data_IF_030270693222
#
_entry.id   IF_030270693222
#
_cell.length_a   1.000
_cell.length_b   1.000
_cell.length_c   1.000
_cell.angle_alpha   90.00
_cell.angle_beta   90.00
_cell.angle_gamma   90.00
#
_symmetry.space_group_name_H-M   'P 1'
#
loop_
_entity.id
_entity.type
_entity.pdbx_description
1 polymer ?
#
# COMPACT_ATOMS: atom_id res chain seq x y z
N UNK A 1 4.16 -20.15 63.20
CA UNK A 1 5.13 -20.19 61.92
C UNK A 1 4.62 -20.40 60.56
N UNK A 2 4.48 -19.02 59.78
CA UNK A 2 5.44 -18.44 58.77
C UNK A 2 5.92 -19.14 57.62
N UNK A 3 5.61 -19.04 56.40
CA UNK A 3 5.63 -18.80 54.84
C UNK A 3 4.99 -17.78 53.68
N UNK A 4 5.18 -17.24 53.51
CA UNK A 4 5.02 -16.11 52.61
C UNK A 4 6.01 -16.80 51.73
N UNK A 5 5.01 -17.20 50.26
CA UNK A 5 5.47 -17.43 48.86
C UNK A 5 5.52 -15.75 48.66
N UNK A 6 6.68 -15.46 48.13
CA UNK A 6 6.79 -14.21 47.26
C UNK A 6 7.50 -14.86 45.49
N UNK A 7 6.56 -14.64 44.89
CA UNK A 7 7.00 -14.83 43.37
C UNK A 7 8.04 -14.00 43.10
N UNK A 8 9.10 -13.86 42.95
CA UNK A 8 10.06 -12.92 41.99
C UNK A 8 9.98 -12.86 40.54
N UNK A 9 9.16 -11.10 40.19
CA UNK A 9 9.08 -11.10 38.75
C UNK A 9 11.11 -10.51 37.75
N UNK A 10 11.24 -11.06 36.86
CA UNK A 10 12.81 -10.70 37.01
C UNK A 10 12.30 -10.04 34.95
N UNK A 11 12.82 -8.39 35.24
CA UNK A 11 13.06 -7.57 34.44
C UNK A 11 14.23 -6.79 34.51
N UNK A 12 15.30 -7.04 33.63
CA UNK A 12 16.23 -6.08 34.15
C UNK A 12 17.38 -5.85 33.04
N UNK A 13 17.90 -4.29 32.60
CA UNK A 13 18.74 -4.13 31.70
C UNK A 13 19.15 -4.17 30.30
N UNK A 14 19.60 -2.95 29.49
CA UNK A 14 19.75 -1.67 29.41
C UNK A 14 18.65 -1.29 28.10
N UNK A 15 19.85 -0.21 27.34
CA UNK A 15 20.40 0.71 27.85
C UNK A 15 19.07 2.16 27.61
N UNK A 16 19.10 3.54 27.04
CA UNK A 16 19.89 4.56 28.00
C UNK A 16 21.24 5.52 26.86
N UNK A 17 20.31 6.42 26.64
CA UNK A 17 20.84 7.58 26.14
C UNK A 17 19.77 8.90 26.04
N UNK A 18 20.18 9.61 26.74
CA UNK A 18 20.07 11.25 27.29
C UNK A 18 20.32 11.88 25.42
N UNK A 19 19.37 12.69 25.15
CA UNK A 19 19.77 13.37 23.58
C UNK A 19 18.92 14.60 23.44
N UNK A 20 19.74 15.72 24.24
CA UNK A 20 18.45 17.08 24.19
C UNK A 20 18.41 17.87 22.66
N UNK A 21 17.50 17.85 22.07
CA UNK A 21 17.91 18.54 21.10
C UNK A 21 16.60 20.25 21.48
N UNK A 22 17.88 21.06 21.07
CA UNK A 22 17.56 22.72 21.76
C UNK A 22 17.01 23.45 20.26
N UNK A 23 15.48 23.74 20.27
CA UNK A 23 14.88 24.48 19.70
C UNK A 23 15.93 25.82 18.77
N UNK A 24 16.65 25.67 17.75
CA UNK A 24 17.07 26.94 17.18
C UNK A 24 16.46 27.21 16.24
N UNK A 25 15.41 28.34 16.16
CA UNK A 25 14.89 29.03 14.78
C UNK A 25 15.76 29.76 14.51
N UNK A 26 16.43 29.50 13.20
CA UNK A 26 16.94 30.03 12.31
C UNK A 26 16.52 31.43 11.94
N UNK A 27 16.62 32.27 11.69
CA UNK A 27 16.38 33.43 11.09
C UNK A 27 16.91 34.12 10.06
N UNK A 28 15.82 34.82 8.72
CA UNK A 28 16.06 34.93 7.58
C UNK A 28 17.07 36.53 7.57
N UNK A 29 18.27 36.66 7.27
CA UNK A 29 18.57 38.11 6.99
C UNK A 29 18.00 38.55 5.70
N UNK A 30 17.14 39.85 6.56
CA UNK A 30 17.01 40.56 5.03
C UNK A 30 17.95 41.57 4.74
N UNK A 31 17.69 41.70 3.29
CA UNK A 31 19.19 41.64 2.72
C UNK A 31 18.08 42.68 1.63
N UNK A 32 18.08 43.90 2.26
CA UNK A 32 17.35 44.82 1.32
C UNK A 32 18.28 46.25 0.87
N UNK A 33 18.66 46.58 -0.67
CA UNK A 33 19.08 46.64 -1.08
C UNK A 33 18.94 48.62 -0.85
N UNK A 34 20.58 49.37 -0.44
CA UNK A 34 20.68 50.65 -0.18
C UNK A 34 20.51 51.41 -1.71
N UNK A 35 19.31 52.49 -1.85
CA UNK A 35 19.03 53.19 -2.82
C UNK A 35 20.64 54.51 -2.98
N UNK A 36 21.87 54.41 -3.52
CA UNK A 36 22.64 55.87 -3.90
C UNK A 36 22.05 56.35 -5.46
N UNK A 37 21.94 57.50 -5.26
CA UNK A 37 21.07 58.27 -6.13
C UNK A 37 22.67 59.01 -7.14
N UNK A 38 22.16 59.21 -8.01
CA UNK A 38 22.74 59.78 -9.24
C UNK A 38 22.73 60.06 -10.12
N UNK A 39 22.67 61.56 -10.44
CA UNK A 39 22.20 62.47 -11.67
C UNK A 39 22.81 62.75 -13.05
N UNK A 40 22.31 61.69 -14.09
CA UNK A 40 22.90 61.98 -14.99
C UNK A 40 22.47 62.52 -16.12
N UNK A 41 23.17 64.11 -15.93
CA UNK A 41 22.95 65.41 -16.51
C UNK A 41 23.67 64.83 -18.05
N UNK A 42 22.15 65.04 -19.34
CA UNK A 42 22.41 65.49 -20.17
C UNK A 42 23.32 67.13 -20.98
N UNK A 43 24.64 66.92 -21.19
CA UNK A 43 24.92 67.84 -22.10
C UNK A 43 25.20 67.83 -23.28
N UNK A 44 24.22 68.31 -24.07
CA UNK A 44 23.94 68.33 -25.96
C UNK A 44 25.31 68.80 -26.13
N UNK A 45 25.83 68.60 -27.40
CA UNK A 45 27.07 69.47 -28.25
C UNK A 45 26.23 70.04 -28.70
N UNK A 46 26.47 71.37 -29.28
CA UNK A 46 26.63 72.48 -30.93
C UNK A 46 28.12 73.31 -31.07
N UNK A 47 28.37 72.69 -31.98
CA UNK A 47 29.12 73.81 -33.08
C UNK A 47 28.33 74.37 -33.58
N UNK A 48 28.60 75.11 -34.18
CA UNK A 48 29.87 76.33 -34.82
C UNK A 48 29.45 77.45 -35.85
N UNK A 49 30.28 78.26 -35.67
CA UNK A 49 30.16 79.30 -37.13
C UNK A 49 29.07 79.90 -37.70
N UNK A 50 28.52 81.25 -37.41
CA UNK A 50 29.91 82.37 -38.27
C UNK A 50 30.03 82.53 -39.46
N UNK A 51 29.05 83.07 -39.98
CA UNK A 51 29.44 84.19 -41.61
C UNK A 51 28.81 85.40 -41.80
N UNK A 52 28.95 86.33 -41.79
CA UNK A 52 29.79 87.36 -42.42
C UNK A 52 29.08 87.83 -43.50
N UNK A 53 29.46 89.32 -43.61
CA UNK A 53 29.12 90.41 -44.96
C UNK A 53 27.93 91.23 -44.77
N UNK A 54 27.32 92.42 -45.15
CA UNK A 54 28.83 93.52 -45.25
C UNK A 54 28.80 94.66 -45.54
N UNK A 55 29.44 96.07 -46.24
CA UNK A 55 29.43 96.79 -46.67
C UNK A 55 28.28 97.89 -46.26
N UNK A 56 28.88 99.59 -46.36
CA UNK A 56 29.92 99.99 -46.99
C UNK A 56 29.60 101.70 -47.00
N UNK A 57 31.12 102.26 -46.74
CA UNK A 57 31.29 103.58 -46.95
C UNK A 57 30.63 104.75 -46.64
N UNK A 58 30.76 105.55 -45.52
CA UNK A 58 31.83 106.57 -45.62
C UNK A 58 31.78 107.95 -46.16
N UNK A 59 31.26 108.87 -45.85
CA UNK A 59 31.39 110.38 -46.01
C UNK A 59 32.59 110.98 -44.75
N UNK A 60 33.16 112.31 -44.87
CA UNK A 60 34.56 112.45 -45.03
C UNK A 60 34.11 113.83 -44.36
N UNK A 61 34.56 113.91 -43.09
CA UNK A 61 34.93 115.47 -42.62
C UNK A 61 36.51 115.33 -41.52
N UNK A 62 37.44 116.25 -41.93
CA UNK A 62 38.51 116.05 -42.12
C UNK A 62 39.17 116.89 -40.54
N UNK A 63 39.47 116.88 -39.40
CA UNK A 63 39.72 117.43 -38.35
C UNK A 63 40.94 116.75 -37.78
N UNK A 64 42.24 117.25 -37.76
CA UNK A 64 43.36 116.98 -36.75
C UNK A 64 43.92 116.19 -36.64
N UNK A 65 45.23 115.53 -36.82
CA UNK A 65 45.38 114.23 -36.84
C UNK A 65 46.62 113.86 -35.95
N UNK A 66 47.10 115.01 -34.89
CA UNK A 66 48.20 114.82 -34.28
C UNK A 66 48.26 113.93 -32.56
N UNK A 67 47.13 113.56 -32.21
CA UNK A 67 46.25 112.81 -31.36
C UNK A 67 45.97 112.02 -31.55
N UNK A 68 45.16 111.59 -32.55
CA UNK A 68 43.94 110.63 -32.92
C UNK A 68 45.30 109.37 -33.62
N UNK A 69 46.40 109.86 -34.28
CA UNK A 69 47.39 108.80 -34.65
C UNK A 69 48.35 107.58 -33.41
N UNK A 70 47.98 108.38 -32.34
CA UNK A 70 48.87 107.69 -31.14
C UNK A 70 47.64 106.44 -30.91
N UNK A 71 46.49 107.41 -30.33
CA UNK A 71 45.59 106.42 -29.84
C UNK A 71 45.43 105.31 -31.38
N UNK A 72 45.32 105.17 -32.28
CA UNK A 72 44.70 104.73 -33.15
C UNK A 72 46.24 103.62 -33.36
N UNK A 73 47.31 104.14 -33.25
CA UNK A 73 48.39 103.04 -32.73
C UNK A 73 48.09 101.96 -31.99
N UNK A 74 47.79 102.51 -30.40
CA UNK A 74 47.75 101.91 -29.51
C UNK A 74 46.18 100.87 -29.65
N UNK A 75 45.44 100.91 -29.85
CA UNK A 75 43.97 100.83 -30.61
C UNK A 75 44.60 99.51 -31.90
N UNK A 76 45.19 99.63 -32.64
CA UNK A 76 46.48 98.73 -33.10
C UNK A 76 46.99 97.75 -32.61
N UNK A 77 47.75 97.78 -31.62
CA UNK A 77 48.27 97.43 -30.88
C UNK A 77 47.61 96.46 -29.99
N UNK A 78 46.79 96.68 -29.56
CA UNK A 78 45.54 95.75 -28.49
C UNK A 78 45.26 94.97 -29.18
N UNK A 79 44.46 95.41 -30.45
CA UNK A 79 43.80 94.63 -31.35
C UNK A 79 44.33 93.96 -31.73
N UNK A 80 46.09 93.78 -32.36
CA UNK A 80 47.12 92.78 -32.51
C UNK A 80 47.57 92.03 -31.47
N UNK A 81 47.39 92.33 -30.47
CA UNK A 81 47.67 91.48 -29.07
C UNK A 81 46.36 90.75 -28.98
N UNK A 82 45.36 91.32 -29.06
CA UNK A 82 44.22 90.51 -28.97
C UNK A 82 43.93 89.31 -29.77
N UNK A 83 44.32 89.40 -31.18
CA UNK A 83 44.18 88.64 -32.32
C UNK A 83 45.82 87.53 -31.94
N UNK A 84 46.76 87.86 -31.55
CA UNK A 84 48.28 87.45 -30.84
C UNK A 84 47.46 85.93 -30.03
N UNK A 85 46.52 86.43 -29.03
CA UNK A 85 45.69 85.85 -28.15
C UNK A 85 45.19 85.05 -28.64
N UNK A 86 44.07 85.56 -29.21
CA UNK A 86 43.04 84.57 -30.30
C UNK A 86 43.85 83.51 -30.47
N UNK A 87 44.94 83.72 -31.84
CA UNK A 87 45.66 83.04 -32.24
C UNK A 87 46.28 81.63 -32.07
N UNK A 88 46.90 82.23 -30.34
CA UNK A 88 47.28 81.25 -29.34
C UNK A 88 46.28 80.61 -28.49
N UNK A 89 45.00 80.79 -28.36
CA UNK A 89 43.86 80.32 -28.30
C UNK A 89 43.34 79.05 -28.93
N UNK A 90 43.53 79.59 -30.02
CA UNK A 90 43.09 78.82 -31.77
C UNK A 90 43.73 77.87 -31.31
N UNK A 91 45.11 77.72 -31.45
CA UNK A 91 46.27 76.61 -31.92
C UNK A 91 46.41 75.90 -30.63
N UNK A 92 45.73 76.48 -29.30
CA UNK A 92 45.47 75.42 -27.92
C UNK A 92 44.33 74.52 -28.33
N UNK A 93 43.55 75.14 -28.92
CA UNK A 93 42.15 74.33 -29.24
C UNK A 93 42.32 73.49 -30.39
N UNK A 94 42.64 73.93 -31.92
CA UNK A 94 43.75 72.31 -32.67
C UNK A 94 44.03 71.54 -31.71
N UNK A 95 44.85 71.52 -30.72
CA UNK A 95 45.79 70.66 -30.27
C UNK A 95 44.77 70.28 -29.26
N UNK A 96 43.84 70.60 -28.55
CA UNK A 96 42.77 69.55 -27.96
C UNK A 96 42.17 69.07 -28.73
N UNK A 97 41.69 69.68 -30.23
CA UNK A 97 40.53 68.95 -31.17
C UNK A 97 41.74 67.37 -32.12
N UNK A 98 42.97 67.62 -31.77
CA UNK A 98 43.39 66.38 -31.80
C UNK A 98 43.84 65.27 -31.36
N UNK A 99 44.15 65.98 -29.76
CA UNK A 99 43.98 64.92 -28.40
C UNK A 99 42.43 64.23 -28.06
N UNK A 100 41.31 65.36 -28.74
CA UNK A 100 40.44 64.38 -28.79
C UNK A 100 40.36 63.47 -29.81
N UNK A 101 40.18 63.34 -30.71
CA UNK A 101 40.12 63.09 -31.87
C UNK A 101 41.07 61.53 -31.97
N UNK A 102 42.34 61.67 -31.39
CA UNK A 102 43.34 60.54 -31.01
C UNK A 102 42.97 59.42 -29.83
N UNK A 103 42.38 59.88 -28.91
CA UNK A 103 41.74 59.49 -27.83
C UNK A 103 39.99 59.00 -28.16
N UNK A 104 39.43 59.61 -29.06
CA UNK A 104 38.32 58.96 -30.28
C UNK A 104 38.77 57.64 -30.53
N UNK A 105 39.45 57.83 -31.32
CA UNK A 105 40.42 56.53 -32.56
C UNK A 105 40.77 55.63 -30.85
N UNK A 106 41.58 55.99 -30.00
CA UNK A 106 41.90 54.92 -29.62
C UNK A 106 40.98 54.23 -28.38
N UNK A 107 40.16 55.12 -28.34
CA UNK A 107 38.95 53.91 -27.52
C UNK A 107 37.93 53.39 -28.42
N UNK A 108 37.68 53.49 -29.95
CA UNK A 108 37.50 52.97 -31.01
C UNK A 108 38.07 51.70 -31.04
N UNK A 109 39.62 51.88 -31.49
CA UNK A 109 40.58 50.80 -31.16
C UNK A 109 40.03 49.45 -29.75
N UNK A 110 40.05 50.41 -28.88
CA UNK A 110 39.65 49.23 -27.45
C UNK A 110 38.40 49.08 -27.76
N UNK A 111 37.32 49.52 -28.19
CA UNK A 111 36.15 48.76 -28.41
C UNK A 111 36.11 47.71 -29.11
N UNK A 112 36.52 47.51 -30.59
CA UNK A 112 36.95 47.17 -31.49
C UNK A 112 37.30 45.43 -30.83
N UNK A 113 38.88 45.64 -30.24
CA UNK A 113 39.00 45.21 -29.54
C UNK A 113 38.83 44.33 -27.98
N UNK A 114 38.11 44.78 -27.35
CA UNK A 114 36.86 44.66 -26.68
C UNK A 114 35.79 43.33 -27.06
N UNK A 115 35.24 43.77 -28.22
CA UNK A 115 33.89 43.05 -28.92
C UNK A 115 34.79 41.93 -29.76
N UNK A 116 36.22 41.77 -29.76
CA UNK A 116 36.65 40.64 -30.83
C UNK A 116 37.08 39.53 -28.66
N UNK A 117 37.41 40.30 -28.40
CA UNK A 117 37.32 39.02 -26.92
C UNK A 117 35.87 38.53 -26.43
N UNK A 118 35.26 39.40 -26.41
CA UNK A 118 33.42 39.00 -26.16
C UNK A 118 32.67 38.34 -27.09
N UNK A 119 33.39 38.61 -28.52
CA UNK A 119 33.08 37.84 -29.44
C UNK A 119 33.57 36.30 -29.65
N UNK A 120 35.04 35.91 -28.90
CA UNK A 120 34.95 34.90 -28.71
C UNK A 120 34.41 34.06 -27.79
N UNK A 121 33.43 33.36 -27.79
CA UNK A 121 32.49 33.03 -26.85
C UNK A 121 33.06 31.91 -26.36
N UNK A 122 32.24 30.88 -25.25
CA UNK A 122 33.02 30.03 -24.04
C UNK A 122 33.99 29.20 -25.59
N UNK A 123 35.28 28.98 -25.02
CA UNK A 123 35.99 28.07 -25.82
C UNK A 123 35.62 26.79 -26.34
N UNK A 124 35.76 26.63 -27.66
CA UNK A 124 35.48 25.28 -28.16
C UNK A 124 35.84 24.14 -27.16
N UNK A 125 36.89 24.26 -26.60
CA UNK A 125 37.17 23.16 -25.43
C UNK A 125 35.72 23.26 -24.40
N UNK A 126 35.40 24.70 -23.81
CA UNK A 126 34.34 24.55 -23.34
C UNK A 126 32.95 23.84 -23.63
N UNK A 127 32.66 24.20 -25.04
CA UNK A 127 31.75 23.29 -25.35
C UNK A 127 31.63 21.93 -25.64
N UNK A 128 32.68 22.01 -26.08
CA UNK A 128 33.14 19.87 -26.08
C UNK A 128 32.96 19.33 -24.26
N UNK A 129 33.35 20.25 -23.18
CA UNK A 129 33.31 19.53 -22.02
C UNK A 129 31.47 19.64 -21.23
N UNK A 130 31.30 21.03 -22.27
CA UNK A 130 29.73 20.66 -21.65
C UNK A 130 28.41 19.84 -22.51
N UNK A 131 29.25 19.18 -23.22
CA UNK A 131 28.51 18.08 -24.33
C UNK A 131 28.26 16.95 -23.75
N UNK A 132 29.97 16.57 -23.38
CA UNK A 132 30.36 15.54 -22.98
C UNK A 132 29.54 15.70 -20.92
N UNK A 133 29.32 16.37 -20.61
CA UNK A 133 28.62 16.93 -19.11
C UNK A 133 27.50 16.20 -19.56
N UNK A 134 26.56 16.84 -20.25
CA UNK A 134 24.86 16.72 -20.85
C UNK A 134 24.44 15.02 -21.47
N UNK A 135 26.01 14.87 -22.06
CA UNK A 135 25.52 13.14 -22.11
C UNK A 135 25.90 12.06 -21.23
N UNK A 136 26.61 12.50 -20.62
CA UNK A 136 27.29 11.73 -19.37
C UNK A 136 25.32 11.97 -18.30
N UNK A 137 24.98 13.08 -18.20
CA UNK A 137 24.06 13.40 -17.29
C UNK A 137 22.93 12.40 -17.91
N UNK A 138 22.63 12.46 -19.28
CA UNK A 138 21.79 11.56 -20.02
C UNK A 138 22.22 9.80 -19.86
N UNK A 139 23.02 9.35 -19.95
CA UNK A 139 23.44 8.49 -19.13
C UNK A 139 22.67 8.05 -18.10
N UNK A 140 23.57 8.91 -16.93
CA UNK A 140 22.79 8.49 -15.98
C UNK A 140 21.49 8.66 -15.75
N UNK A 141 20.44 9.20 -15.85
CA UNK A 141 19.08 9.23 -16.40
C UNK A 141 18.74 8.19 -16.86
N UNK A 142 19.31 7.80 -18.19
CA UNK A 142 18.81 6.63 -18.34
C UNK A 142 19.38 5.07 -17.71
N UNK A 143 20.37 5.33 -16.87
CA UNK A 143 20.63 3.98 -16.01
C UNK A 143 19.31 4.27 -15.16
N UNK A 144 19.47 5.20 -14.67
CA UNK A 144 18.33 5.90 -13.59
C UNK A 144 16.83 4.98 -13.97
N UNK A 145 16.63 5.43 -14.70
CA UNK A 145 15.16 4.37 -15.91
C UNK A 145 15.26 3.12 -15.48
N UNK A 146 16.56 2.67 -15.94
CA UNK A 146 16.60 1.00 -16.69
C UNK A 146 16.28 0.36 -15.17
N UNK A 147 17.19 1.09 -14.01
CA UNK A 147 17.01 0.73 -12.39
C UNK A 147 15.78 0.78 -12.03
N UNK A 148 15.07 1.90 -12.16
CA UNK A 148 13.47 2.42 -11.45
C UNK A 148 12.67 1.14 -12.54
N UNK A 149 12.77 0.76 -13.76
CA UNK A 149 12.16 -0.54 -14.38
C UNK A 149 12.26 -1.78 -13.81
N UNK A 150 13.45 -1.78 -13.33
CA UNK A 150 14.24 -4.02 -13.18
C UNK A 150 13.61 -3.42 -11.58
N UNK A 151 13.78 -2.39 -10.43
CA UNK A 151 13.29 -2.51 -9.62
C UNK A 151 11.80 -2.63 -9.46
N UNK A 152 11.05 -2.69 -10.03
CA UNK A 152 9.43 -2.18 -10.18
C UNK A 152 9.17 -4.14 -10.87
N UNK A 153 10.29 -4.57 -11.68
CA UNK A 153 10.05 -6.00 -12.37
C UNK A 153 10.76 -7.06 -11.52
N UNK A 154 11.43 -6.53 -10.54
CA UNK A 154 11.86 -7.53 -9.36
C UNK A 154 10.30 -7.52 -8.38
N UNK A 155 10.11 -6.39 -7.87
CA UNK A 155 8.82 -6.31 -7.01
C UNK A 155 7.96 -6.77 -7.10
N UNK A 156 7.47 -6.85 -8.82
CA UNK A 156 6.16 -7.51 -8.91
C UNK A 156 6.52 -9.27 -9.18
N UNK A 157 7.93 -9.80 -9.71
CA UNK A 157 8.04 -10.90 -9.60
C UNK A 157 8.19 -11.06 -8.02
N UNK A 158 8.61 -10.68 -6.89
CA UNK A 158 8.75 -10.95 -5.52
C UNK A 158 7.37 -11.22 -4.93
N UNK A 159 6.09 -10.50 -5.42
CA UNK A 159 4.92 -10.83 -5.23
C UNK A 159 4.35 -12.05 -5.83
N UNK A 160 4.45 -12.62 -7.36
CA UNK A 160 4.12 -13.95 -7.84
C UNK A 160 5.09 -14.58 -7.28
N UNK A 161 6.12 -14.54 -6.90
CA UNK A 161 7.27 -16.08 -6.34
C UNK A 161 6.43 -15.84 -4.62
N UNK A 162 5.86 -15.03 -4.06
CA UNK A 162 5.44 -15.06 -2.59
C UNK A 162 3.78 -15.85 -2.58
N UNK A 163 3.35 -15.26 -3.97
CA UNK A 163 1.73 -15.87 -4.18
C UNK A 163 1.78 -17.35 -4.65
N UNK A 164 2.36 -18.07 -5.45
CA UNK A 164 2.94 -19.34 -5.68
C UNK A 164 3.61 -19.99 -4.47
N UNK A 165 4.21 -19.53 -3.78
CA UNK A 165 4.62 -20.05 -2.56
C UNK A 165 3.31 -20.35 -1.65
N UNK A 166 2.53 -19.18 -1.61
CA UNK A 166 1.25 -19.60 -0.92
C UNK A 166 0.32 -20.54 -1.45
N UNK A 167 -0.11 -20.41 -2.51
CA UNK A 167 -0.60 -21.30 -2.86
C UNK A 167 -0.23 -23.20 -2.85
N UNK A 168 1.26 -23.41 -3.45
CA UNK A 168 1.73 -24.09 -2.81
C UNK A 168 1.78 -24.82 -1.25
N UNK A 169 1.53 -24.22 -0.27
CA UNK A 169 1.30 -24.58 0.73
C UNK A 169 0.06 -24.77 1.33
N UNK A 170 -0.86 -24.24 0.61
CA UNK A 170 -2.40 -24.41 0.22
C UNK A 170 -2.32 -26.04 -0.26
N UNK A 171 -2.06 -26.31 -1.46
CA UNK A 171 -1.85 -27.45 -2.30
C UNK A 171 -1.33 -28.79 -1.17
N UNK A 172 -0.18 -28.56 -0.79
CA UNK A 172 0.15 -29.39 0.11
C UNK A 172 -0.60 -29.79 1.53
N UNK A 173 -1.46 -28.78 2.14
CA UNK A 173 -2.27 -29.12 3.02
C UNK A 173 -3.65 -29.79 2.61
N UNK A 174 -4.12 -29.54 1.39
CA UNK A 174 -5.25 -29.70 0.97
C UNK A 174 -4.86 -31.78 0.33
N UNK A 175 -3.58 -31.57 -0.06
CA UNK A 175 -3.03 -33.04 -0.81
C UNK A 175 -2.88 -33.92 0.57
N UNK A 176 -2.41 -33.60 1.91
CA UNK A 176 -2.09 -34.07 2.94
C UNK A 176 -4.03 -34.43 3.74
N UNK A 177 -4.67 -33.88 3.74
CA UNK A 177 -5.89 -33.93 3.70
C UNK A 177 -6.75 -35.21 2.97
N UNK A 178 -6.74 -34.43 1.80
CA UNK A 178 -6.47 -36.01 0.89
C UNK A 178 -6.57 -37.43 1.26
N UNK A 179 -4.87 -37.53 1.38
CA UNK A 179 -4.03 -38.53 1.92
C UNK A 179 -4.88 -38.92 3.33
N UNK A 180 -5.15 -38.40 4.40
CA UNK A 180 -5.80 -38.56 5.37
C UNK A 180 -6.87 -38.77 5.68
N UNK A 181 -7.89 -38.77 4.65
CA UNK A 181 -9.28 -38.90 3.91
C UNK A 181 -9.01 -40.56 3.50
N UNK A 182 -7.98 -40.66 3.05
CA UNK A 182 -8.32 -42.14 1.53
C UNK A 182 -7.17 -43.00 2.55
N UNK A 183 -6.59 -42.81 3.43
CA UNK A 183 -6.18 -43.62 5.01
C UNK A 183 -7.43 -43.66 5.76
N UNK A 184 -8.06 -43.03 6.32
CA UNK A 184 -9.72 -43.25 7.02
C UNK A 184 -10.04 -44.33 5.94
N UNK A 185 -10.93 -43.63 4.80
CA UNK A 185 -11.60 -44.90 3.97
C UNK A 185 -10.80 -46.68 3.85
N UNK A 186 -9.34 -46.57 3.66
CA UNK A 186 -8.95 -47.68 3.68
C UNK A 186 -8.78 -48.72 5.12
N UNK A 187 -8.78 -47.81 6.19
CA UNK A 187 -9.39 -48.56 7.49
C UNK A 187 -10.26 -48.77 7.55
N UNK A 188 -11.44 -48.08 7.06
CA UNK A 188 -12.81 -48.07 7.07
C UNK A 188 -13.33 -49.61 5.99
N UNK A 189 -12.59 -49.85 5.02
CA UNK A 189 -12.98 -51.04 3.95
C UNK A 189 -12.23 -52.11 5.05
N UNK A 190 -11.19 -51.90 5.65
CA UNK A 190 -10.73 -52.92 5.87
C UNK A 190 -11.45 -53.87 7.41
N UNK A 191 -11.93 -52.79 8.27
CA UNK A 191 -12.85 -53.42 9.40
C UNK A 191 -14.02 -53.80 8.48
N UNK A 192 -15.04 -53.41 7.35
CA UNK A 192 -15.40 -54.08 6.59
C UNK A 192 -15.19 -55.42 6.39
N UNK A 193 -14.15 -55.82 5.77
CA UNK A 193 -13.68 -56.81 5.05
C UNK A 193 -13.72 -57.86 6.34
N UNK A 194 -12.77 -57.50 7.66
CA UNK A 194 -13.16 -57.78 9.18
C UNK A 194 -14.83 -58.39 9.28
N UNK A 195 -15.09 -57.38 9.44
CA UNK A 195 -16.63 -57.99 10.03
C UNK A 195 -17.25 -58.82 8.78
N UNK A 196 -17.32 -59.00 7.66
CA UNK A 196 -17.41 -59.74 6.03
C UNK A 196 -17.45 -61.41 6.80
N UNK A 197 -15.93 -61.11 7.04
CA UNK A 197 -14.86 -62.90 7.37
C UNK A 197 -15.82 -62.89 8.79
N UNK A 198 -16.04 -62.63 9.62
CA UNK A 198 -17.27 -62.47 10.70
C UNK A 198 -18.32 -63.53 11.06
N UNK A 199 -18.92 -62.55 9.88
CA UNK A 199 -20.23 -62.66 9.82
C UNK A 199 -20.09 -64.49 8.61
N UNK A 200 -19.06 -64.41 7.64
CA UNK A 200 -18.90 -65.40 6.78
C UNK A 200 -18.81 -66.97 7.87
N UNK A 201 -18.29 -66.62 8.85
CA UNK A 201 -17.75 -67.71 9.63
C UNK A 201 -19.06 -67.94 10.87
N UNK A 202 -19.55 -66.86 11.09
CA UNK A 202 -21.21 -67.53 12.06
C UNK A 202 -22.33 -67.97 10.99
N UNK A 203 -22.34 -67.88 9.69
CA UNK A 203 -22.86 -68.21 9.07
C UNK A 203 -22.57 -69.78 8.76
N UNK A 204 -21.07 -69.86 8.68
CA UNK A 204 -20.96 -71.60 8.16
C UNK A 204 -21.01 -72.14 9.78
N UNK A 205 -20.49 -71.83 11.07
CA UNK A 205 -21.16 -72.37 12.13
C UNK A 205 -22.66 -72.44 12.32
N UNK A 206 -23.66 -71.57 12.13
CA UNK A 206 -24.79 -72.28 11.98
C UNK A 206 -25.65 -73.04 10.73
N UNK A 207 -24.97 -73.04 9.85
CA UNK A 207 -25.24 -73.82 9.03
C UNK A 207 -24.38 -75.52 9.68
N UNK A 208 -23.29 -75.62 9.95
CA UNK A 208 -22.85 -76.94 10.46
C UNK A 208 -24.19 -77.36 11.68
N UNK A 209 -24.65 -76.21 12.53
CA UNK A 209 -25.42 -76.30 13.99
C UNK A 209 -26.43 -77.08 13.12
N UNK A 210 -26.92 -76.69 12.14
CA UNK A 210 -28.43 -77.11 11.48
C UNK A 210 -28.19 -78.36 10.89
N UNK A 211 -26.92 -78.61 10.25
CA UNK A 211 -26.92 -79.95 9.91
C UNK A 211 -26.88 -81.05 11.05
N UNK A 212 -25.90 -80.77 12.09
CA UNK A 212 -25.84 -81.72 13.21
C UNK A 212 -27.39 -81.33 13.93
N UNK A 213 -28.07 -80.57 13.88
CA UNK A 213 -29.90 -80.76 14.39
C UNK A 213 -30.48 -81.90 13.56
N UNK A 214 -30.21 -81.82 11.85
CA UNK A 214 -30.72 -83.02 11.43
C UNK A 214 -30.10 -84.56 11.73
N UNK A 215 -29.45 -84.33 11.51
CA UNK A 215 -28.35 -85.95 12.48
C UNK A 215 -29.53 -86.16 13.47
N UNK A 216 -28.93 -85.38 14.66
CA UNK A 216 -29.57 -85.89 15.83
C UNK A 216 -30.97 -86.28 15.62
N UNK A 217 -31.73 -85.19 14.93
CA UNK A 217 -33.44 -85.78 14.84
C UNK A 217 -33.59 -87.10 13.84
N UNK A 218 -32.95 -87.08 12.52
CA UNK A 218 -32.52 -88.41 12.14
C UNK A 218 -32.13 -89.80 13.05
N UNK A 219 -31.65 -89.43 14.09
CA UNK A 219 -31.39 -90.72 14.98
C UNK A 219 -32.29 -91.13 15.97
N UNK A 220 -33.05 -89.61 16.57
CA UNK A 220 -33.85 -90.05 17.46
C UNK A 220 -35.14 -90.71 16.80
N UNK A 221 -35.60 -90.22 15.59
CA UNK A 221 -36.66 -91.02 15.35
C UNK A 221 -36.73 -92.46 14.74
N UNK A 222 -35.04 -92.70 14.50
CA UNK A 222 -34.73 -93.88 14.18
C UNK A 222 -34.90 -94.83 15.56
N UNK A 223 -34.39 -94.28 16.73
CA UNK A 223 -34.82 -94.54 17.81
C UNK A 223 -35.95 -95.25 18.58
N UNK A 224 -36.92 -93.98 18.21
CA UNK A 224 -37.99 -93.72 18.31
C UNK A 224 -39.03 -95.05 17.83
N UNK A 225 -38.88 -95.04 16.23
CA UNK A 225 -39.17 -96.51 15.38
C UNK A 225 -38.66 -97.49 16.65
N UNK A 226 -37.33 -97.57 17.07
CA UNK A 226 -37.18 -99.29 17.56
C UNK A 226 -37.24 -99.29 18.88
N UNK A 227 -38.39 -98.39 19.59
CA UNK A 227 -38.53 -98.46 21.03
C UNK A 227 -39.93 -98.87 20.98
N UNK A 228 -40.59 -98.67 19.78
CA UNK A 228 -42.03 -99.00 19.43
C UNK A 228 -42.01 -100.35 18.72
N UNK A 229 -41.16 -100.86 18.27
CA UNK A 229 -41.25 -102.00 17.40
C UNK A 229 -41.15 -102.90 18.93
N UNK A 230 -40.09 -102.42 19.54
CA UNK A 230 -39.78 -103.32 21.08
C UNK A 230 -40.99 -103.39 21.93
N UNK A 231 -41.67 -102.13 22.39
CA UNK A 231 -43.28 -102.45 23.14
C UNK A 231 -43.88 -103.21 22.73
N UNK A 232 -44.29 -103.02 21.12
CA UNK A 232 -45.52 -104.10 20.73
C UNK A 232 -44.91 -105.78 20.97
N UNK A 233 -43.39 -106.07 21.29
CA UNK A 233 -43.34 -106.97 21.49
C UNK A 233 -43.67 -107.37 22.98
N UNK A 234 -43.04 -106.68 24.00
CA UNK A 234 -43.25 -107.00 25.51
C UNK A 234 -44.70 -106.79 25.65
N UNK A 235 -45.53 -106.04 25.32
CA UNK A 235 -47.20 -106.45 25.52
C UNK A 235 -47.79 -107.54 25.72
N UNK A 236 -47.11 -108.20 24.66
CA UNK A 236 -47.12 -109.77 24.23
C UNK A 236 -47.17 -110.47 25.90
N UNK A 237 -46.32 -110.50 26.74
CA UNK A 237 -45.34 -111.22 27.83
C UNK A 237 -46.07 -110.99 29.33
N UNK A 238 -46.39 -110.11 29.70
CA UNK A 238 -46.32 -109.68 31.14
C UNK A 238 -47.68 -109.97 31.65
N UNK A 239 -48.39 -110.37 31.92
CA UNK A 239 -49.74 -110.35 32.98
C UNK A 239 -50.21 -111.46 33.67
N UNK A 240 -49.62 -111.79 34.30
CA UNK A 240 -49.27 -112.95 35.98
C UNK A 240 -48.78 -112.45 37.32
N UNK A 241 -50.09 -112.53 38.11
CA UNK A 241 -50.16 -112.76 39.47
C UNK A 241 -49.46 -112.43 40.71
N UNK A 242 -50.09 -111.48 41.51
CA UNK A 242 -50.24 -111.81 43.10
C UNK A 242 -49.01 -111.74 43.99
N UNK A 243 -49.19 -110.85 45.00
CA UNK A 243 -49.83 -110.56 46.19
C UNK A 243 -49.36 -111.62 47.23
N UNK A 244 -48.66 -110.56 48.34
CA UNK A 244 -48.82 -110.84 49.92
C UNK A 244 -49.42 -112.21 50.62
N UNK A 245 -48.11 -112.18 51.36
CA UNK A 245 -48.79 -111.98 52.72
C UNK A 245 -47.44 -112.45 53.31
N UNK A 246 -47.17 -111.91 55.11
CA UNK A 246 -46.44 -112.36 56.09
C UNK A 246 -47.61 -112.97 56.71
N UNK A 247 -47.12 -113.81 58.29
CA UNK A 247 -47.36 -113.98 59.22
C UNK A 247 -45.99 -114.08 60.47
N UNK A 248 -45.32 -113.41 61.31
CA UNK A 248 -46.16 -113.70 63.09
C UNK A 248 -45.93 -112.49 63.98
N UNK A 249 -47.08 -112.38 64.79
CA UNK A 249 -46.64 -111.11 65.47
C UNK A 249 -46.54 -111.12 66.72
N UNK A 250 -46.47 -112.15 67.19
CA UNK A 250 -46.70 -111.95 68.71
C UNK A 250 -45.81 -112.20 69.88
N UNK A 251 -44.63 -113.05 69.26
CA UNK A 251 -42.99 -112.67 69.92
C UNK A 251 -42.39 -111.37 69.76
N UNK A 252 -42.72 -110.85 68.19
CA UNK A 252 -42.57 -109.68 67.80
C UNK A 252 -42.77 -108.81 68.57
N UNK A 253 -44.07 -108.70 68.90
CA UNK A 253 -44.67 -107.53 69.88
C UNK A 253 -44.34 -107.28 71.06
N UNK A 254 -43.71 -107.99 71.31
CA UNK A 254 -42.76 -107.78 72.72
C UNK A 254 -41.50 -107.02 72.61
N UNK A 255 -40.58 -107.39 71.49
CA UNK A 255 -39.83 -106.79 70.80
C UNK A 255 -39.66 -105.50 70.24
N UNK A 256 -40.74 -105.92 69.40
CA UNK A 256 -41.55 -104.67 68.63
C UNK A 256 -41.66 -103.61 69.53
N UNK A 257 -42.01 -103.43 70.69
CA UNK A 257 -41.92 -102.48 72.44
C UNK A 257 -40.88 -102.11 72.43
N UNK A 258 -39.65 -102.61 72.42
CA UNK A 258 -38.58 -101.87 72.92
C UNK A 258 -37.88 -101.24 71.20
N UNK A 259 -37.73 -102.38 70.51
CA UNK A 259 -37.71 -101.38 69.34
C UNK A 259 -38.56 -100.83 69.22
N UNK A 260 -39.78 -100.31 69.17
CA UNK A 260 -40.56 -99.02 68.89
C UNK A 260 -40.12 -97.96 69.85
N UNK A 261 -39.74 -98.19 70.83
CA UNK A 261 -39.16 -96.89 71.85
C UNK A 261 -37.59 -96.21 71.36
N UNK A 262 -36.72 -97.79 70.87
CA UNK A 262 -35.63 -97.34 69.92
C UNK A 262 -35.86 -96.87 68.51
N UNK A 263 -36.88 -97.22 67.88
CA UNK A 263 -37.02 -97.06 66.66
C UNK A 263 -38.36 -95.53 66.62
N UNK A 264 -39.13 -95.36 67.59
CA UNK A 264 -39.60 -94.05 67.86
C UNK A 264 -38.23 -92.71 68.19
N UNK A 265 -37.29 -93.12 68.44
CA UNK A 265 -36.24 -92.25 68.87
C UNK A 265 -35.26 -92.33 67.64
N UNK A 266 -34.84 -93.70 66.49
CA UNK A 266 -34.79 -93.44 65.81
C UNK A 266 -35.61 -93.09 64.43
N UNK A 267 -37.10 -93.28 64.69
CA UNK A 267 -37.95 -93.04 63.36
C UNK A 267 -37.45 -91.04 63.65
N UNK A 268 -37.45 -90.57 65.03
CA UNK A 268 -37.58 -89.18 65.09
C UNK A 268 -36.14 -88.59 64.23
N UNK A 269 -34.59 -89.14 64.64
CA UNK A 269 -33.60 -88.88 63.92
C UNK A 269 -33.57 -89.45 62.26
N UNK A 270 -34.45 -90.66 62.09
CA UNK A 270 -34.03 -90.73 60.75
C UNK A 270 -35.38 -89.79 60.29
N UNK A 271 -36.47 -89.74 61.01
CA UNK A 271 -37.33 -88.74 59.93
C UNK A 271 -36.53 -87.29 59.72
N UNK A 272 -36.02 -86.45 60.88
CA UNK A 272 -34.81 -85.28 60.64
C UNK A 272 -33.83 -85.54 59.58
N UNK A 273 -32.90 -86.83 60.02
CA UNK A 273 -32.31 -86.90 58.81
C UNK A 273 -32.32 -87.24 56.99
N UNK A 274 -33.94 -87.72 57.18
CA UNK A 274 -34.94 -88.05 56.23
C UNK A 274 -35.32 -86.85 55.29
N UNK A 275 -35.97 -85.65 56.38
CA UNK A 275 -36.24 -84.65 56.23
C UNK A 275 -35.07 -83.84 55.44
N UNK A 276 -33.86 -84.00 56.24
CA UNK A 276 -32.48 -82.88 55.89
C UNK A 276 -31.61 -83.59 54.93
N UNK A 277 -31.48 -85.18 54.58
CA UNK A 277 -31.29 -86.09 53.34
C UNK A 277 -32.20 -86.20 52.16
N UNK A 278 -33.64 -85.65 52.14
CA UNK A 278 -34.21 -85.64 51.28
C UNK A 278 -33.35 -84.79 50.32
N UNK A 279 -32.89 -85.82 49.07
CA UNK A 279 -31.87 -85.00 48.11
C UNK A 279 -32.21 -83.61 47.50
N UNK A 280 -33.61 -84.05 46.88
CA UNK A 280 -34.61 -82.90 46.23
C UNK A 280 -35.03 -81.54 47.56
N UNK A 281 -34.97 -81.57 48.40
CA UNK A 281 -34.97 -80.33 49.81
C UNK A 281 -33.78 -80.09 49.57
N UNK A 282 -32.87 -80.37 50.25
CA UNK A 282 -31.36 -80.18 50.06
C UNK A 282 -30.81 -79.21 48.79
N UNK A 283 -31.31 -79.84 47.49
CA UNK A 283 -30.93 -79.33 46.75
C UNK A 283 -31.90 -78.55 45.93
N UNK A 284 -33.08 -78.50 45.99
CA UNK A 284 -34.07 -77.05 46.18
C UNK A 284 -33.51 -75.85 46.96
N UNK A 285 -33.11 -76.18 48.21
CA UNK A 285 -32.72 -74.78 49.21
C UNK A 285 -31.11 -74.40 48.87
N UNK A 286 -30.67 -75.41 48.62
CA UNK A 286 -29.16 -75.36 47.88
C UNK A 286 -29.37 -74.69 46.29
N UNK A 287 -30.00 -75.11 45.30
CA UNK A 287 -30.37 -74.51 44.22
C UNK A 287 -30.90 -73.05 43.98
N UNK A 288 -31.90 -73.15 45.60
CA UNK A 288 -32.71 -71.53 45.10
C UNK A 288 -31.88 -70.35 45.92
N UNK A 289 -30.98 -70.90 46.97
CA UNK A 289 -29.57 -70.50 47.17
C UNK A 289 -28.57 -69.68 46.20
N UNK A 290 -28.11 -70.61 45.55
CA UNK A 290 -27.27 -70.57 44.77
C UNK A 290 -28.05 -69.44 43.48
N UNK A 291 -29.39 -69.83 42.89
CA UNK A 291 -30.12 -68.77 41.96
C UNK A 291 -30.44 -67.26 42.61
N UNK A 292 -30.98 -66.93 44.16
CA UNK A 292 -30.87 -66.25 44.79
C UNK A 292 -29.58 -65.23 44.45
N UNK A 293 -28.27 -65.90 44.94
CA UNK A 293 -27.18 -65.04 45.00
C UNK A 293 -26.86 -64.71 43.49
N UNK A 294 -26.72 -65.34 42.71
CA UNK A 294 -26.53 -65.61 41.25
C UNK A 294 -27.17 -64.16 40.55
N UNK A 295 -28.81 -63.92 40.68
CA UNK A 295 -29.26 -63.08 40.49
C UNK A 295 -29.41 -61.34 41.03
N UNK A 296 -27.93 -61.73 42.34
CA UNK A 296 -28.16 -60.65 43.11
C UNK A 296 -26.61 -60.37 42.67
N UNK A 297 -25.95 -60.87 42.06
CA UNK A 297 -25.12 -60.83 41.32
C UNK A 297 -25.04 -60.33 39.71
N UNK A 298 -26.10 -60.35 39.01
CA UNK A 298 -26.34 -60.15 38.00
C UNK A 298 -26.68 -58.47 37.91
N UNK A 299 -27.85 -58.80 39.12
CA UNK A 299 -28.19 -57.14 39.26
C UNK A 299 -27.29 -56.36 39.94
N UNK A 300 -26.13 -56.48 40.70
CA UNK A 300 -24.97 -55.43 41.40
C UNK A 300 -24.38 -55.27 40.11
N UNK A 301 -23.52 -56.31 39.47
CA UNK A 301 -23.26 -56.13 38.20
C UNK A 301 -23.84 -54.82 36.67
N UNK A 302 -25.14 -55.27 36.60
CA UNK A 302 -25.79 -54.16 35.97
C UNK A 302 -25.67 -52.80 36.44
N UNK A 303 -25.87 -53.01 38.04
CA UNK A 303 -25.94 -51.50 38.92
C UNK A 303 -24.67 -50.65 38.12
N UNK A 304 -23.61 -51.78 37.90
CA UNK A 304 -22.06 -50.99 38.05
C UNK A 304 -21.52 -50.75 36.55
N UNK A 305 -22.60 -51.40 35.90
CA UNK A 305 -22.54 -50.97 34.25
C UNK A 305 -23.44 -49.73 33.56
N UNK A 306 -24.13 -49.80 34.88
CA UNK A 306 -25.28 -48.63 33.99
C UNK A 306 -24.51 -47.48 35.20
N UNK A 307 -24.18 -47.73 36.28
CA UNK A 307 -22.81 -46.56 37.13
C UNK A 307 -22.07 -46.06 36.05
N UNK A 308 -20.88 -46.59 35.16
CA UNK A 308 -20.06 -46.36 34.68
C UNK A 308 -20.54 -45.85 32.91
N UNK A 309 -21.81 -46.27 32.47
CA UNK A 309 -22.07 -45.72 31.46
C UNK A 309 -22.34 -43.78 32.11
N UNK A 310 -23.28 -43.83 33.06
CA UNK A 310 -23.46 -42.50 33.76
C UNK A 310 -22.46 -41.64 33.64
N UNK A 311 -21.30 -42.44 34.22
CA UNK A 311 -19.91 -41.39 34.68
C UNK A 311 -19.40 -41.23 32.93
N UNK A 312 -19.38 -42.36 31.83
CA UNK A 312 -18.58 -41.87 30.47
C UNK A 312 -19.69 -40.68 30.30
N UNK A 313 -20.37 -41.21 29.81
CA UNK A 313 -21.90 -39.90 28.87
C UNK A 313 -21.53 -38.45 30.23
N UNK A 314 -21.47 -38.39 31.55
CA UNK A 314 -21.23 -37.37 32.06
C UNK A 314 -19.34 -36.48 31.88
N UNK A 315 -18.90 -37.38 31.73
CA UNK A 315 -17.42 -36.95 31.28
C UNK A 315 -17.38 -36.42 29.73
N UNK A 316 -18.16 -36.97 28.81
CA UNK A 316 -18.47 -36.71 27.23
C UNK A 316 -18.83 -35.55 27.32
N UNK A 317 -20.02 -34.76 28.27
CA UNK A 317 -20.42 -34.13 28.39
C UNK A 317 -19.72 -32.78 29.07
N UNK A 318 -18.88 -32.70 29.68
CA UNK A 318 -18.19 -31.67 30.17
C UNK A 318 -16.75 -31.62 29.52
N UNK A 319 -16.43 -32.95 29.00
CA UNK A 319 -15.40 -32.50 27.42
C UNK A 319 -16.34 -31.40 26.06
N UNK A 320 -17.52 -31.87 25.76
CA UNK A 320 -18.04 -31.19 25.24
C UNK A 320 -18.03 -29.79 25.72
N UNK A 321 -18.81 -29.63 27.13
CA UNK A 321 -18.77 -28.28 27.81
C UNK A 321 -17.22 -27.58 27.90
N UNK A 322 -16.01 -28.19 27.66
CA UNK A 322 -15.38 -27.49 27.69
C UNK A 322 -14.35 -27.58 25.92
N UNK A 323 -14.81 -28.24 25.44
CA UNK A 323 -15.14 -27.86 23.57
C UNK A 323 -16.09 -26.72 23.05
N UNK A 324 -16.54 -26.29 23.51
CA UNK A 324 -17.48 -24.88 23.44
C UNK A 324 -17.00 -23.90 24.09
N UNK A 325 -16.84 -23.64 25.19
CA UNK A 325 -15.94 -22.99 25.90
C UNK A 325 -14.83 -22.60 25.37
N UNK A 326 -13.77 -23.12 24.89
CA UNK A 326 -12.64 -22.80 24.31
C UNK A 326 -12.68 -22.20 22.59
N UNK A 327 -14.14 -22.94 22.14
CA UNK A 327 -14.14 -22.56 20.81
C UNK A 327 -14.91 -21.07 20.86
N UNK A 328 -16.02 -20.55 22.19
CA UNK A 328 -15.85 -19.26 22.49
C UNK A 328 -14.91 -18.43 22.80
N UNK A 329 -14.08 -18.55 23.55
CA UNK A 329 -12.67 -17.76 23.54
C UNK A 329 -11.89 -17.58 22.04
N UNK A 330 -11.77 -18.66 21.41
CA UNK A 330 -11.34 -18.63 20.37
C UNK A 330 -12.11 -17.27 19.44
N UNK A 331 -13.58 -17.65 19.09
CA UNK A 331 -14.22 -16.59 18.48
C UNK A 331 -14.31 -15.43 19.06
N UNK A 332 -14.32 -14.82 20.19
CA UNK A 332 -13.87 -13.94 20.55
C UNK A 332 -13.03 -12.83 20.94
N UNK A 333 -11.39 -14.24 20.82
CA UNK A 333 -10.51 -13.39 20.47
C UNK A 333 -10.12 -13.72 18.83
N UNK A 334 -10.60 -14.08 18.12
CA UNK A 334 -10.63 -13.70 16.41
C UNK A 334 -12.01 -12.36 15.88
N UNK A 335 -12.50 -12.09 16.92
CA UNK A 335 -13.58 -11.15 16.63
C UNK A 335 -13.03 -9.13 17.19
N UNK A 336 -12.19 -9.93 18.65
CA UNK A 336 -11.25 -8.92 19.23
C UNK A 336 -10.04 -8.35 18.02
N UNK A 337 -9.39 -9.36 17.34
CA UNK A 337 -8.56 -9.50 16.49
C UNK A 337 -8.90 -8.40 14.96
N UNK A 338 -10.11 -9.30 14.62
CA UNK A 338 -11.14 -8.64 13.28
C UNK A 338 -11.27 -7.23 13.50
N UNK A 339 -12.04 -6.74 14.58
CA UNK A 339 -12.15 -5.05 15.29
C UNK A 339 -10.97 -4.10 15.14
N UNK A 340 -9.56 -5.00 15.64
CA UNK A 340 -8.52 -4.18 15.71
C UNK A 340 -7.74 -4.11 14.40
N UNK A 341 -7.98 -5.00 13.55
CA UNK A 341 -7.46 -4.34 12.11
C UNK A 341 -8.44 -3.96 11.37
N UNK A 342 -9.92 -3.26 11.52
CA UNK A 342 -10.95 -2.98 10.54
C UNK A 342 -10.70 -1.44 11.28
N UNK A 343 -9.96 -1.33 12.91
CA UNK A 343 -10.05 0.11 13.50
C UNK A 343 -8.55 0.63 12.62
N UNK A 344 -7.43 -0.13 12.60
CA UNK A 344 -6.32 -0.01 11.52
C UNK A 344 -6.11 0.56 10.09
N UNK A 345 -7.05 -0.43 9.65
CA UNK A 345 -7.95 0.21 8.08
C UNK A 345 -8.23 1.06 8.32
N UNK A 346 -9.21 1.53 8.88
CA UNK A 346 -10.36 3.12 9.28
C UNK A 346 -9.11 3.99 9.39
N UNK A 347 -8.64 3.79 10.24
CA UNK A 347 -7.09 4.85 10.62
C UNK A 347 -6.38 5.24 9.56
N UNK A 348 -5.93 4.21 8.26
CA UNK A 348 -4.84 4.24 7.43
C UNK A 348 -5.97 5.11 6.50
N UNK A 349 -6.86 4.83 6.27
CA UNK A 349 -7.93 5.51 5.01
C UNK A 349 -7.58 6.99 5.53
N UNK A 350 -8.49 7.07 6.65
CA UNK A 350 -8.14 8.25 7.32
C UNK A 350 -7.06 9.31 7.26
N UNK A 351 -6.16 8.54 7.16
CA UNK A 351 -4.43 9.63 7.74
C UNK A 351 -4.28 9.76 5.24
N UNK A 352 -4.25 8.50 4.82
CA UNK A 352 -4.70 8.47 3.08
C UNK A 352 -5.60 9.97 2.96
N UNK A 353 -6.78 10.34 3.48
CA UNK A 353 -7.64 11.54 2.77
C UNK A 353 -7.36 12.50 3.63
N UNK A 354 -6.57 12.79 4.92
CA UNK A 354 -5.43 13.77 4.82
C UNK A 354 -4.37 14.21 4.09
N UNK A 355 -3.58 13.27 3.95
CA UNK A 355 -2.75 13.24 2.89
C UNK A 355 -3.12 13.85 1.67
N UNK A 356 -4.09 13.30 1.20
CA UNK A 356 -4.64 13.45 -0.14
C UNK A 356 -5.13 15.27 -0.48
N UNK A 357 -5.78 15.08 1.10
CA UNK A 357 -6.46 16.53 1.26
C UNK A 357 -5.33 18.04 1.18
N UNK A 358 -4.04 17.19 2.12
CA UNK A 358 -2.89 18.16 2.12
C UNK A 358 -1.57 18.65 0.40
N UNK A 359 -2.18 17.31 -0.22
CA UNK A 359 -1.78 17.54 -1.75
C UNK A 359 -2.56 18.28 -2.56
N UNK A 360 -3.74 18.27 -2.64
CA UNK A 360 -4.55 18.46 -2.73
C UNK A 360 -4.62 20.19 -2.81
N UNK A 361 -4.70 20.60 -1.07
CA UNK A 361 -4.70 22.25 -0.61
C UNK A 361 -3.04 22.84 -1.17
N UNK A 362 -1.94 21.92 -1.31
CA UNK A 362 -0.43 22.36 -1.99
C UNK A 362 -0.79 22.64 -3.77
N UNK A 363 -1.52 22.00 -4.19
CA UNK A 363 -1.98 21.97 -5.51
C UNK A 363 -3.07 23.38 -5.57
N UNK A 364 -3.84 23.52 -5.07
CA UNK A 364 -4.52 24.82 -5.10
C UNK A 364 -3.80 25.95 -4.86
N UNK A 365 -2.93 25.76 -3.86
CA UNK A 365 -1.71 27.28 -3.37
C UNK A 365 -1.16 27.49 -4.52
N UNK A 366 -0.61 26.37 -5.77
CA UNK A 366 -0.03 26.76 -6.67
C UNK A 366 -0.39 26.99 -7.88
N UNK A 367 -1.89 26.94 -8.29
CA UNK A 367 -2.42 27.67 -9.09
C UNK A 367 -2.70 28.77 -8.89
N UNK A 368 -3.11 28.98 -7.70
CA UNK A 368 -3.37 30.34 -6.83
C UNK A 368 -1.82 31.15 -7.05
N UNK A 369 -0.68 30.79 -7.08
CA UNK A 369 0.34 31.25 -7.73
C UNK A 369 0.64 31.61 -8.85
N UNK A 370 0.52 30.28 -9.75
CA UNK A 370 0.68 30.85 -11.29
C UNK A 370 -0.86 32.08 -11.88
N UNK A 371 -1.93 31.78 -11.18
CA UNK A 371 -3.05 33.20 -11.58
C UNK A 371 -2.31 34.38 -11.15
N UNK A 372 -1.82 34.58 -9.81
CA UNK A 372 -1.02 35.82 -9.40
C UNK A 372 -0.19 36.13 -10.11
N UNK A 373 0.48 35.08 -10.66
CA UNK A 373 1.74 35.66 -11.74
C UNK A 373 1.25 35.96 -13.00
N UNK A 374 -0.17 35.10 -13.37
CA UNK A 374 -0.13 35.54 -14.75
C UNK A 374 -0.89 37.70 -14.81
N UNK A 375 -1.79 37.38 -13.92
CA UNK A 375 -2.42 38.94 -13.73
C UNK A 375 -0.92 39.94 -13.42
N UNK A 376 -0.20 39.75 -12.54
CA UNK A 376 1.23 40.73 -12.78
C UNK A 376 1.99 40.56 -14.47
N UNK A 377 2.07 39.26 -14.83
CA UNK A 377 2.67 39.46 -16.01
C UNK A 377 1.26 40.67 -17.01
N UNK A 378 0.57 40.61 -16.90
CA UNK A 378 -0.31 40.72 -17.76
C UNK A 378 -0.48 42.56 -17.27
N UNK A 379 -0.46 42.73 -16.10
CA UNK A 379 -0.36 44.40 -15.31
C UNK A 379 1.12 44.94 -16.19
N UNK A 380 2.10 44.47 -15.92
CA UNK A 380 3.38 44.97 -16.80
C UNK A 380 3.60 44.86 -18.20
N UNK A 381 2.76 43.95 -19.05
CA UNK A 381 2.62 44.33 -20.18
C UNK A 381 1.61 45.37 -20.66
N UNK A 382 0.38 45.82 -19.71
CA UNK A 382 -0.16 47.16 -20.52
C UNK A 382 0.77 48.49 -19.68
N UNK A 383 2.00 48.73 -18.49
CA UNK A 383 2.39 49.21 -18.26
C UNK A 383 3.52 49.29 -19.25
N UNK A 384 3.97 48.38 -19.56
CA UNK A 384 4.65 48.57 -21.07
C UNK A 384 4.28 49.04 -22.21
N UNK A 385 3.44 49.24 -22.52
CA UNK A 385 2.42 49.39 -23.44
C UNK A 385 1.89 50.99 -23.50
N UNK A 386 1.73 51.13 -22.30
CA UNK A 386 1.42 52.58 -21.90
C UNK A 386 2.98 53.63 -21.70
N UNK A 387 4.10 53.15 -21.38
CA UNK A 387 5.21 53.37 -21.88
C UNK A 387 5.66 53.90 -23.40
N UNK A 388 5.02 52.46 -24.52
CA UNK A 388 5.89 52.89 -25.30
C UNK A 388 4.12 53.78 -26.24
N UNK A 389 3.39 53.80 -26.14
CA UNK A 389 2.67 54.96 -25.87
C UNK A 389 3.23 56.76 -26.23
N UNK A 390 3.88 56.56 -24.58
CA UNK A 390 4.57 57.69 -24.46
C UNK A 390 5.73 58.41 -25.03
N UNK A 391 6.11 57.13 -25.83
CA UNK A 391 7.85 57.25 -26.37
C UNK A 391 7.32 57.58 -27.67
N UNK A 392 5.83 57.08 -28.07
CA UNK A 392 5.31 57.72 -29.98
C UNK A 392 5.06 59.06 -29.98
N UNK A 393 4.18 59.22 -28.58
CA UNK A 393 4.29 60.76 -28.55
C UNK A 393 5.53 61.52 -28.74
N UNK A 394 6.51 61.59 -27.98
CA UNK A 394 7.92 62.15 -27.70
C UNK A 394 8.17 62.06 -29.14
N UNK A 395 8.58 60.62 -29.81
CA UNK A 395 9.32 60.65 -31.47
C UNK A 395 7.96 61.89 -32.16
N UNK A 396 7.33 61.71 -31.98
CA UNK A 396 6.14 62.71 -32.86
C UNK A 396 6.72 63.96 -32.49
N UNK A 397 6.78 64.44 -30.70
CA UNK A 397 7.17 65.92 -30.65
C UNK A 397 8.58 66.40 -30.77
N UNK A 398 9.49 65.29 -31.50
CA UNK A 398 11.11 65.33 -31.96
C UNK A 398 11.43 65.50 -33.08
N UNK A 399 10.03 65.08 -34.17
CA UNK A 399 9.73 64.93 -35.47
C UNK A 399 9.15 66.46 -35.87
N UNK A 400 8.33 66.94 -35.04
CA UNK A 400 7.68 68.36 -35.40
C UNK A 400 8.67 69.26 -34.64
N UNK A 401 9.51 69.60 -33.60
CA UNK A 401 10.37 70.48 -33.43
C UNK A 401 11.49 69.86 -34.52
N UNK A 402 12.25 68.71 -34.85
CA UNK A 402 12.72 69.07 -36.18
C UNK A 402 12.18 69.81 -37.36
N UNK A 403 10.83 69.87 -37.70
CA UNK A 403 10.40 70.20 -39.10
C UNK A 403 10.14 71.75 -38.82
N UNK A 404 9.83 72.33 -37.06
CA UNK A 404 9.69 73.71 -37.05
C UNK A 404 11.53 74.90 -37.48
N UNK A 405 12.21 73.58 -36.94
CA UNK A 405 13.41 73.90 -36.71
C UNK A 405 14.43 74.32 -38.29
N UNK A 406 13.63 72.87 -39.28
CA UNK A 406 14.27 72.99 -40.41
C UNK A 406 13.44 73.67 -41.14
N UNK A 407 12.40 74.23 -40.81
CA UNK A 407 11.26 75.29 -41.32
C UNK A 407 11.65 76.60 -41.11
N UNK A 408 12.73 76.91 -39.54
CA UNK A 408 13.31 78.11 -39.36
C UNK A 408 14.27 78.28 -40.93
N UNK A 409 15.17 77.31 -41.32
CA UNK A 409 16.28 77.54 -41.99
C UNK A 409 15.49 77.84 -43.42
N UNK A 410 14.54 77.29 -43.48
CA UNK A 410 13.52 77.64 -45.11
C UNK A 410 12.84 78.67 -45.04
N UNK A 411 12.84 79.60 -43.82
CA UNK A 411 12.34 81.23 -43.87
C UNK A 411 13.58 82.45 -44.20
N UNK A 412 14.69 81.92 -44.30
CA UNK A 412 16.00 81.77 -44.98
C UNK A 412 16.00 82.31 -46.21
N UNK A 413 15.52 81.03 -46.66
CA UNK A 413 15.61 80.85 -48.20
C UNK A 413 13.74 80.83 -48.63
N UNK A 414 12.64 81.20 -48.68
CA UNK A 414 11.61 80.96 -49.68
C UNK A 414 11.12 81.04 -51.17
N UNK A 415 10.18 80.12 -51.78
CA UNK A 415 9.21 79.78 -51.39
C UNK A 415 8.68 78.32 -51.17
N UNK A 416 7.54 78.22 -50.52
CA UNK A 416 6.74 77.25 -50.60
C UNK A 416 6.04 77.15 -52.20
N UNK A 417 5.42 75.53 -52.01
CA UNK A 417 5.23 74.75 -51.27
C UNK A 417 5.26 72.86 -51.56
N UNK A 418 5.20 71.73 -50.69
CA UNK A 418 4.28 71.13 -50.93
C UNK A 418 3.52 69.97 -49.45
N UNK A 419 2.25 69.39 -49.73
CA UNK A 419 1.64 68.98 -48.95
C UNK A 419 1.35 68.00 -49.90
N UNK A 420 1.80 66.73 -49.03
CA UNK A 420 0.87 65.06 -49.31
C UNK A 420 2.09 64.32 -49.08
N UNK A 421 1.42 63.11 -48.72
CA UNK A 421 2.29 61.75 -47.76
C UNK A 421 2.88 61.87 -46.30
N UNK A 422 2.57 61.08 -45.42
CA UNK A 422 2.28 60.04 -45.35
C UNK A 422 1.16 59.15 -44.79
N UNK A 423 0.32 58.52 -45.63
CA UNK A 423 -1.09 57.55 -44.89
C UNK A 423 -0.55 56.31 -44.29
N UNK A 424 -0.70 55.58 -43.39
CA UNK A 424 -0.91 53.99 -43.16
C UNK A 424 0.25 53.77 -42.83
N UNK A 425 0.64 53.27 -41.46
CA UNK A 425 0.31 51.94 -40.35
C UNK A 425 -0.77 51.46 -39.73
N UNK A 426 -1.45 50.17 -40.57
CA UNK A 426 -2.39 49.44 -39.45
C UNK A 426 -1.79 48.84 -38.71
N UNK A 427 -2.68 49.01 -37.20
CA UNK A 427 -2.03 47.73 -36.39
C UNK A 427 -2.22 46.52 -37.18
N UNK A 428 -1.35 45.64 -37.55
CA UNK A 428 -1.66 44.15 -37.59
C UNK A 428 -2.39 43.34 -36.92
N UNK A 429 -3.31 42.87 -37.52
CA UNK A 429 -5.10 41.84 -36.71
C UNK A 429 -3.66 40.41 -37.38
N UNK A 430 -3.11 40.07 -35.51
CA UNK A 430 -2.18 38.72 -36.08
C UNK A 430 -2.89 37.38 -35.17
N UNK A 431 -4.13 36.72 -35.82
CA UNK A 431 -3.66 35.28 -35.35
C UNK A 431 -3.96 34.65 -33.64
N UNK A 432 -5.21 34.23 -32.89
CA UNK A 432 -5.66 33.49 -32.21
C UNK A 432 -5.33 32.26 -32.83
N UNK A 433 -4.76 31.55 -32.66
CA UNK A 433 -4.05 30.18 -33.00
C UNK A 433 -5.23 29.16 -31.96
N UNK A 434 -6.00 28.38 -32.15
CA UNK A 434 -7.14 27.61 -32.05
C UNK A 434 -6.42 26.60 -32.11
N UNK A 435 -5.57 26.32 -30.95
CA UNK A 435 -4.72 24.70 -31.03
C UNK A 435 -6.27 23.87 -30.35
N UNK A 436 -6.23 22.66 -31.24
CA UNK A 436 -7.12 21.69 -31.59
C UNK A 436 -6.04 20.87 -30.88
N UNK A 437 -7.07 20.11 -29.21
CA UNK A 437 -6.85 18.89 -28.78
C UNK A 437 -7.36 17.55 -29.56
N UNK A 438 -6.01 16.53 -29.78
CA UNK A 438 -6.83 15.47 -29.85
C UNK A 438 -6.74 14.40 -29.04
N UNK A 439 -7.55 13.92 -28.02
CA UNK A 439 -7.13 12.92 -27.43
C UNK A 439 -7.79 11.71 -27.74
N UNK A 440 -6.21 10.78 -27.59
CA UNK A 440 -6.57 9.32 -28.21
C UNK A 440 -6.47 8.34 -27.10
N UNK A 441 -7.59 7.55 -27.03
CA UNK A 441 -7.47 6.43 -25.50
C UNK A 441 -7.40 5.39 -26.60
N UNK A 442 -6.60 4.56 -25.75
CA UNK A 442 -5.59 3.14 -26.48
C UNK A 442 -6.00 2.12 -25.00
N UNK A 443 -6.95 1.23 -25.49
CA UNK A 443 -7.32 0.28 -24.35
C UNK A 443 -6.21 -0.93 -24.78
N UNK A 444 -5.18 -1.33 -23.99
CA UNK A 444 -4.21 -2.37 -24.23
C UNK A 444 -4.17 -3.24 -23.03
N UNK A 445 -4.13 -4.72 -23.21
CA UNK A 445 -3.82 -5.66 -22.29
C UNK A 445 -2.76 -6.95 -22.69
N UNK A 446 -1.74 -7.11 -22.10
CA UNK A 446 -0.78 -7.91 -22.70
C UNK A 446 0.19 -7.68 -23.72
N UNK A 447 0.01 -6.36 -23.66
CA UNK A 447 1.26 -5.48 -24.83
C UNK A 447 0.46 -5.68 -25.99
N UNK A 448 -0.83 -5.85 -26.23
CA UNK A 448 -1.05 -5.60 -27.67
C UNK A 448 -2.51 -4.39 -27.31
N UNK A 449 -2.59 -3.27 -28.47
CA UNK A 449 -3.75 -2.62 -28.77
C UNK A 449 -5.23 -2.91 -29.00
N UNK A 450 -6.24 -3.16 -27.99
CA UNK A 450 -7.51 -4.01 -28.44
C UNK A 450 -8.31 -3.05 -29.05
N UNK A 451 -8.29 -1.76 -28.35
CA UNK A 451 -8.66 -1.03 -29.24
C UNK A 451 -8.46 0.54 -28.84
N UNK A 452 -8.72 1.40 -30.56
CA UNK A 452 -8.31 2.57 -30.41
C UNK A 452 -9.55 3.29 -30.59
N UNK A 453 -9.60 4.48 -30.01
CA UNK A 453 -11.06 5.80 -29.93
C UNK A 453 -10.09 7.07 -29.96
N UNK A 454 -10.54 7.27 -31.07
CA UNK A 454 -9.92 9.00 -31.10
C UNK A 454 -10.89 10.13 -31.23
N UNK A 455 -11.59 10.66 -30.34
CA UNK A 455 -12.30 11.92 -30.40
C UNK A 455 -11.93 13.57 -30.40
N UNK A 456 -12.56 13.82 -31.38
CA UNK A 456 -11.81 15.31 -31.81
C UNK A 456 -12.74 16.34 -31.16
N UNK A 457 -12.18 16.88 -29.86
CA UNK A 457 -13.10 18.18 -29.18
C UNK A 457 -12.75 19.46 -30.20
N UNK A 458 -14.02 20.01 -30.42
CA UNK A 458 -13.98 21.53 -31.17
C UNK A 458 -14.77 21.96 -30.02
N UNK A 459 -14.19 22.76 -29.56
CA UNK A 459 -14.62 24.05 -28.71
C UNK A 459 -15.88 24.87 -29.48
N UNK A 460 -16.97 25.13 -29.37
CA UNK A 460 -17.78 25.75 -29.31
C UNK A 460 -17.35 27.68 -29.60
N UNK A 461 -17.10 28.49 -30.23
CA UNK A 461 -16.98 29.87 -29.83
C UNK A 461 -17.61 30.77 -29.19
#
# INVERSE_FOLDING_TARGET
MTAKSSTISSYRKRFGHDGRSASRRYASPVGARVHSDAPATLCTRSKTSGAWSGTASAACETLDFSLSGAVSAEFKASRASEKAQMQSLNDRFVSYIEKVRLLEQRNEALRAELERWRGNGPSRLAELYTHEVTEMRRHVDQLTNEKARAEVQRDNLLVDMKRIRAKLQEEILQREEAERSTQSFRQDVDNAALARVDLERKVESLQEEIVFLKKLHEEELRELQTQTQQQQQQQQQVCVDLEVAQPDLTSALREIRVQYENLASKNAHESEEWYNSKPYLSWLKSLHIVDVDLQFADLTEAAIRNRETLRAAKQEANEYRRKVQALTCDMDALKGTNEALEQQMRQMEENFALESSGYQDTIGRLEENILNLKDEIDRHLHEYQDLLNVKIALDIEIATYRKLLEGEDSWISTPLPNFSTLSLIDPVLESRSTTKVLIKTTETRDGEVMNEATQKHEDPE
#
